data_IF_004688976795
#
_entry.id   IF_004688976795
#
_cell.length_a   1.000
_cell.length_b   1.000
_cell.length_c   1.000
_cell.angle_alpha   90.00
_cell.angle_beta   90.00
_cell.angle_gamma   90.00
#
_symmetry.space_group_name_H-M   'P 1'
#
loop_
_entity.id
_entity.type
_entity.pdbx_description
1 polymer ?
#
# COMPACT_ATOMS: atom_id res chain seq x y z
N UNK A 1 -14.92 26.67 10.82
CA UNK A 1 -14.52 25.78 9.67
C UNK A 1 -14.70 24.09 10.04
N UNK A 2 -15.13 23.29 9.74
CA UNK A 2 -16.18 21.92 9.98
C UNK A 2 -14.67 21.05 9.77
N UNK A 3 -14.28 20.20 10.88
CA UNK A 3 -13.14 19.28 10.75
C UNK A 3 -12.97 18.53 9.94
N UNK A 4 -14.24 18.10 9.03
CA UNK A 4 -14.22 17.22 7.95
C UNK A 4 -12.83 17.63 6.86
N UNK A 5 -13.08 18.87 6.57
CA UNK A 5 -11.66 19.56 6.15
C UNK A 5 -10.34 19.09 6.48
N UNK A 6 -9.78 19.41 7.52
CA UNK A 6 -8.86 19.00 8.53
C UNK A 6 -8.27 17.62 8.23
N UNK A 7 -9.18 16.61 7.96
CA UNK A 7 -9.47 15.32 8.35
C UNK A 7 -8.72 14.94 6.33
N UNK A 8 -9.58 15.88 5.63
CA UNK A 8 -9.73 15.52 4.10
C UNK A 8 -7.84 16.31 4.07
N UNK A 9 -7.20 17.21 4.33
CA UNK A 9 -6.03 17.58 4.35
C UNK A 9 -5.02 16.34 4.74
N UNK A 10 -5.47 16.29 5.74
CA UNK A 10 -4.39 14.85 6.49
C UNK A 10 -4.30 13.72 5.52
N UNK A 11 -4.78 13.05 5.11
CA UNK A 11 -5.40 11.85 4.08
C UNK A 11 -4.63 12.63 2.71
N UNK A 12 -4.80 13.68 2.12
CA UNK A 12 -4.15 13.90 1.50
C UNK A 12 -2.91 14.19 1.23
N UNK A 13 -2.25 13.86 2.58
CA UNK A 13 -0.91 14.08 2.42
C UNK A 13 0.15 12.82 2.77
N UNK A 14 -1.28 12.28 3.49
CA UNK A 14 -0.79 10.47 3.60
C UNK A 14 -0.74 9.61 2.27
N UNK A 15 -1.69 9.96 2.18
CA UNK A 15 -1.57 9.71 -0.14
C UNK A 15 -0.65 10.28 -0.60
N UNK A 16 -0.23 11.14 -0.61
CA UNK A 16 0.99 11.90 -1.24
C UNK A 16 1.99 10.82 -0.73
N UNK A 17 2.32 10.76 0.75
CA UNK A 17 3.27 10.31 0.77
C UNK A 17 3.65 8.57 0.34
N UNK A 18 2.21 8.52 0.41
CA UNK A 18 2.14 6.91 0.07
C UNK A 18 2.53 6.58 -1.32
N UNK A 19 2.37 7.72 -2.21
CA UNK A 19 2.49 7.32 -3.72
C UNK A 19 3.92 7.73 -3.93
N UNK A 20 4.84 8.66 -3.25
CA UNK A 20 6.24 9.01 -3.55
C UNK A 20 6.93 8.01 -2.73
N UNK A 21 6.71 7.24 -2.04
CA UNK A 21 7.14 5.90 -1.42
C UNK A 21 7.10 5.13 -2.76
N UNK A 22 5.89 4.66 -3.05
CA UNK A 22 5.65 3.96 -3.68
C UNK A 22 6.70 4.16 -5.42
N UNK A 23 6.50 4.94 -5.68
CA UNK A 23 8.06 5.41 -6.63
C UNK A 23 9.03 5.21 -6.06
N UNK A 24 9.72 5.41 -4.87
CA UNK A 24 10.85 4.60 -4.66
C UNK A 24 11.61 3.47 -4.14
N UNK A 25 9.65 2.56 -3.94
CA UNK A 25 9.91 0.91 -4.27
C UNK A 25 10.53 0.81 -5.80
N UNK A 26 9.54 1.32 -6.89
CA UNK A 26 9.40 0.87 -7.90
C UNK A 26 11.04 0.80 -8.39
N UNK A 27 11.95 1.81 -7.90
CA UNK A 27 13.25 1.64 -8.26
C UNK A 27 13.99 0.91 -7.51
N UNK A 28 13.33 -0.09 -6.79
CA UNK A 28 14.10 -1.20 -6.10
C UNK A 28 14.95 -0.35 -4.94
N UNK A 29 13.95 0.88 -4.16
CA UNK A 29 14.56 1.21 -3.13
C UNK A 29 13.69 1.26 -2.10
N UNK A 30 14.22 1.11 -0.53
CA UNK A 30 13.20 1.20 0.49
C UNK A 30 12.73 -0.14 0.39
N UNK A 31 13.26 -1.49 0.11
CA UNK A 31 12.21 -2.38 0.58
C UNK A 31 12.75 -2.98 1.63
N UNK A 32 14.10 -2.79 1.92
CA UNK A 32 14.26 -3.37 3.47
C UNK A 32 13.72 -2.49 4.73
N UNK A 33 13.52 -1.41 4.56
CA UNK A 33 12.57 -0.71 5.73
C UNK A 33 11.28 -1.25 5.62
N UNK A 34 10.64 -1.63 4.54
CA UNK A 34 9.46 -2.14 4.44
C UNK A 34 9.46 -3.99 5.35
N UNK A 35 10.04 -4.31 5.04
CA UNK A 35 10.87 -6.14 5.35
C UNK A 35 11.45 -5.86 6.62
N UNK A 36 11.37 -4.77 7.75
CA UNK A 36 12.05 -4.77 8.44
C UNK A 36 12.96 -5.77 9.25
N UNK A 37 13.97 -6.28 8.00
CA UNK A 37 15.15 -7.00 7.87
C UNK A 37 15.53 -6.42 6.88
N UNK A 38 17.08 -6.19 6.49
CA UNK A 38 17.99 -6.11 5.28
C UNK A 38 17.35 -7.11 4.88
N UNK A 39 17.34 -7.15 3.64
CA UNK A 39 17.44 -8.83 2.36
C UNK A 39 18.55 -8.91 2.05
N UNK A 40 19.45 -8.99 2.77
CA UNK A 40 21.05 -9.56 2.70
C UNK A 40 20.96 -10.30 1.32
N UNK A 41 20.08 -11.24 1.26
CA UNK A 41 19.48 -12.59 0.25
C UNK A 41 19.46 -12.32 -0.97
N UNK A 42 18.80 -11.09 -1.33
CA UNK A 42 17.95 -10.73 -2.89
C UNK A 42 19.22 -10.10 -3.59
N UNK A 43 19.36 -10.75 -4.69
CA UNK A 43 19.68 -10.41 -5.99
C UNK A 43 19.48 -9.27 -6.49
N UNK A 44 20.39 -8.58 -7.35
CA UNK A 44 19.60 -7.20 -7.67
C UNK A 44 18.23 -7.34 -8.64
N UNK A 45 18.32 -8.36 -9.38
CA UNK A 45 17.32 -8.88 -9.91
C UNK A 45 16.29 -8.99 -9.25
N UNK A 46 15.65 -9.45 -8.28
CA UNK A 46 14.77 -9.84 -7.61
C UNK A 46 14.05 -8.40 -6.43
N UNK A 47 15.69 -7.71 -6.23
CA UNK A 47 15.17 -6.61 -5.23
C UNK A 47 14.59 -5.77 -6.51
N UNK A 48 14.72 -5.48 -7.65
CA UNK A 48 14.00 -4.70 -8.68
C UNK A 48 12.70 -5.31 -8.97
N UNK A 49 12.22 -6.35 -9.11
CA UNK A 49 11.42 -7.27 -9.81
C UNK A 49 10.09 -6.85 -8.38
N UNK A 50 10.54 -7.21 -7.12
CA UNK A 50 9.93 -7.08 -6.10
C UNK A 50 9.55 -5.68 -5.96
N UNK A 51 10.97 -4.23 -5.81
CA UNK A 51 10.47 -3.34 -5.97
C UNK A 51 9.41 -2.62 -6.91
N UNK A 52 9.71 -2.88 -8.21
CA UNK A 52 8.01 -2.87 -9.37
C UNK A 52 6.87 -3.06 -8.82
N UNK A 53 6.61 -4.43 -8.16
CA UNK A 53 5.14 -4.93 -7.42
C UNK A 53 4.81 -4.10 -6.60
N UNK A 54 5.67 -3.92 -5.28
CA UNK A 54 5.56 -3.28 -4.30
C UNK A 54 5.10 -2.11 -4.85
N UNK A 55 5.23 -1.03 -5.27
CA UNK A 55 5.40 0.35 -5.75
C UNK A 55 4.24 0.25 -6.89
N UNK A 56 3.76 -0.73 -7.23
CA UNK A 56 2.52 -0.72 -8.16
C UNK A 56 1.32 -0.71 -7.11
N UNK A 57 1.46 -1.84 -6.39
CA UNK A 57 0.81 -2.26 -4.88
C UNK A 57 0.04 -1.04 -4.07
N UNK A 58 1.45 -0.56 -3.63
CA UNK A 58 1.51 1.19 -3.00
C UNK A 58 0.51 2.10 -4.12
N UNK A 59 0.30 2.53 -5.06
CA UNK A 59 -0.57 2.77 -5.92
C UNK A 59 -1.94 2.72 -6.22
N UNK A 60 -1.99 1.39 -5.80
CA UNK A 60 -3.49 0.44 -6.01
C UNK A 60 -3.50 0.91 -4.62
N UNK A 61 -3.39 0.80 -3.49
CA UNK A 61 -3.51 1.12 -2.38
C UNK A 61 -4.11 2.46 -1.62
N UNK A 62 -2.94 3.26 -2.54
CA UNK A 62 -3.19 4.75 -2.23
C UNK A 62 -4.92 5.25 -2.69
N UNK A 63 -4.83 4.63 -3.74
CA UNK A 63 -6.30 4.57 -4.69
C UNK A 63 -7.61 3.80 -3.97
N UNK A 64 -7.28 3.12 -3.37
CA UNK A 64 -8.21 2.33 -2.69
C UNK A 64 -8.10 3.09 -1.40
N UNK A 65 -7.28 3.46 -0.99
CA UNK A 65 -8.26 4.45 0.90
C UNK A 65 -8.23 5.90 0.24
N UNK A 66 -8.53 6.10 -0.83
CA UNK A 66 -9.26 7.56 -0.87
C UNK A 66 -10.75 6.63 -1.31
N UNK A 67 -10.97 5.81 -1.97
CA UNK A 67 -12.42 5.34 -2.02
C UNK A 67 -12.93 5.24 -0.48
N UNK A 68 -11.86 4.68 0.05
CA UNK A 68 -12.72 4.23 1.65
C UNK A 68 -12.63 5.55 2.64
N UNK A 69 -12.14 6.55 2.36
CA UNK A 69 -12.25 7.53 2.77
C UNK A 69 -13.63 8.42 2.52
N UNK A 70 -13.86 8.46 1.45
CA UNK A 70 -15.44 8.50 0.59
C UNK A 70 -16.21 7.91 0.86
N UNK A 71 -16.56 6.78 1.38
CA UNK A 71 -17.01 6.02 1.90
C UNK A 71 -17.91 6.29 3.20
N UNK A 72 -16.07 6.34 3.88
CA UNK A 72 -16.77 6.80 5.74
C UNK A 72 -17.27 8.21 5.58
N UNK A 73 -16.94 9.17 4.59
CA UNK A 73 -17.72 10.21 4.75
C UNK A 73 -18.85 10.63 4.46
N UNK A 74 -19.04 9.74 3.43
CA UNK A 74 -20.54 9.76 2.85
C UNK A 74 -21.69 8.85 3.48
N UNK A 75 -21.20 7.73 4.08
CA UNK A 75 -22.31 6.62 4.86
C UNK A 75 -21.73 6.83 6.91
N UNK A 76 -23.42 6.60 7.13
CA UNK A 76 -23.11 6.18 8.26
C UNK A 76 -23.36 4.52 9.10
N UNK A 77 -22.86 3.78 7.60
CA UNK A 77 -23.64 2.32 7.76
C UNK A 77 -22.20 1.56 8.16
N UNK A 78 -22.00 1.40 9.27
CA UNK A 78 -21.05 0.70 9.61
C UNK A 78 -20.39 -0.56 9.05
N UNK A 79 -21.79 -1.63 8.71
CA UNK A 79 -21.39 -2.27 7.75
C UNK A 79 -20.34 -2.54 6.43
N UNK A 80 -20.87 -0.99 5.70
CA UNK A 80 -19.84 -0.72 4.41
C UNK A 80 -19.03 -0.27 4.65
N UNK A 81 -18.53 0.34 5.73
CA UNK A 81 -17.28 0.87 6.78
C UNK A 81 -16.44 -0.71 6.78
N UNK A 82 -16.98 -1.23 7.46
CA UNK A 82 -16.28 -2.76 7.90
C UNK A 82 -16.24 -3.99 6.94
N UNK A 83 -16.60 -3.87 5.88
CA UNK A 83 -16.43 -4.39 4.37
C UNK A 83 -15.43 -3.92 3.39
N UNK A 84 -15.62 -2.05 3.58
CA UNK A 84 -14.53 -1.71 3.02
C UNK A 84 -13.36 -1.83 3.88
N UNK A 85 -12.87 -1.93 4.53
CA UNK A 85 -12.32 -2.10 5.62
C UNK A 85 -11.24 -3.56 5.38
N UNK A 86 -11.88 -4.80 5.56
CA UNK A 86 -11.77 -5.99 5.05
C UNK A 86 -11.45 -6.10 3.54
N UNK A 87 -11.95 -5.44 2.60
CA UNK A 87 -11.12 -5.40 1.07
C UNK A 87 -10.08 -5.06 1.21
N UNK A 88 -9.78 -3.73 2.04
CA UNK A 88 -8.02 -3.82 2.11
C UNK A 88 -6.69 -4.60 2.89
N UNK A 89 -7.33 -5.08 3.62
CA UNK A 89 -6.77 -5.58 4.56
C UNK A 89 -6.46 -7.05 3.64
N UNK A 90 -7.58 -7.44 3.07
CA UNK A 90 -7.81 -8.87 2.38
C UNK A 90 -6.74 -8.85 1.03
N UNK A 91 -6.79 -7.56 0.52
CA UNK A 91 -6.00 -7.06 -0.69
C UNK A 91 -4.62 -7.32 -0.48
N UNK A 92 -4.28 -6.80 0.98
CA UNK A 92 -2.56 -6.61 1.42
C UNK A 92 -2.37 -7.84 1.39
N UNK A 93 -3.03 -8.83 2.08
CA UNK A 93 -2.33 -10.13 2.80
C UNK A 93 -2.59 -11.17 1.39
N UNK A 94 -3.22 -10.84 0.52
CA UNK A 94 -2.98 -11.63 -0.71
C UNK A 94 -1.88 -11.13 -1.33
N UNK A 95 -1.44 -9.86 -1.75
CA UNK A 95 -0.16 -9.35 -1.91
C UNK A 95 0.73 -9.59 -1.43
N UNK A 96 0.94 -9.97 0.54
CA UNK A 96 2.11 -10.32 0.84
C UNK A 96 2.35 -11.62 0.49
N UNK A 97 1.33 -12.23 0.42
CA UNK A 97 1.80 -13.79 0.24
C UNK A 97 2.30 -14.00 -1.32
N UNK A 98 1.14 -13.07 -2.70
CA UNK A 98 1.78 -13.52 -3.71
C UNK A 98 3.44 -13.02 -4.12
N UNK A 99 3.91 -12.12 -2.92
CA UNK A 99 5.49 -11.59 -3.36
C UNK A 99 5.87 -12.41 -2.42
N UNK A 100 5.52 -12.71 -1.35
CA UNK A 100 6.81 -13.61 -0.49
C UNK A 100 6.74 -15.30 -1.71
N UNK A 101 5.63 -15.73 -1.65
CA UNK A 101 5.89 -17.02 -2.26
C UNK A 101 6.57 -17.12 -3.94
N UNK A 102 6.51 -15.40 -4.59
CA UNK A 102 7.31 -15.44 -5.96
C UNK A 102 8.37 -15.48 -5.37
N UNK A 103 9.17 -14.54 -4.85
CA UNK A 103 10.84 -14.15 -4.35
C UNK A 103 10.95 -15.78 -3.59
N UNK A 104 10.37 -16.50 -2.95
CA UNK A 104 10.90 -18.12 -2.56
C UNK A 104 11.24 -18.81 -4.10
N UNK A 105 10.40 -18.48 -5.01
CA UNK A 105 10.79 -19.30 -6.51
C UNK A 105 10.98 -18.40 -7.59
N UNK A 106 11.66 -17.23 -7.34
CA UNK A 106 12.55 -16.55 -8.02
C UNK A 106 13.82 -17.50 -8.50
N UNK A 107 13.91 -18.11 -9.54
CA UNK A 107 15.09 -18.33 -10.22
C UNK A 107 15.85 -17.75 -11.41
#
# INVERSE_FOLDING_TARGET
MNGKWLAGIVIAVAELLIVVYGFFLRRGKGLSWLAGYDPKEYSKAQNQWAGRVTGNYMFIFAASMLMLFWITLTTRKIGLILSALLFVVLTMLIFLIYVNYKMDHFK
#
